data_IF_298280103279
#
_entry.id   IF_298280103279
#
_cell.length_a   1.000
_cell.length_b   1.000
_cell.length_c   1.000
_cell.angle_alpha   90.00
_cell.angle_beta   90.00
_cell.angle_gamma   90.00
#
_symmetry.space_group_name_H-M   'P 1'
#
loop_
_entity.id
_entity.type
_entity.pdbx_description
1 polymer ?
#
# COMPACT_ATOMS: atom_id res chain seq x y z
N UNK A 1 9.56 -29.42 10.98
CA UNK A 1 10.31 -28.51 9.89
C UNK A 1 9.61 -27.95 8.68
N UNK A 2 9.08 -27.24 8.41
CA UNK A 2 9.03 -26.63 6.82
C UNK A 2 10.09 -25.90 6.07
N UNK A 3 10.57 -26.50 4.96
CA UNK A 3 11.48 -25.61 4.64
C UNK A 3 10.71 -24.58 3.66
N UNK A 4 11.33 -23.28 4.04
CA UNK A 4 11.25 -22.55 3.50
C UNK A 4 12.21 -22.79 2.31
N UNK A 5 11.75 -22.53 0.94
CA UNK A 5 12.51 -23.07 -0.17
C UNK A 5 13.22 -21.42 -0.27
N UNK A 6 14.44 -21.42 0.16
CA UNK A 6 15.60 -20.18 -0.10
C UNK A 6 14.72 -19.74 -1.40
N UNK A 7 15.19 -18.26 -1.24
CA UNK A 7 14.61 -18.20 -2.46
C UNK A 7 16.14 -17.47 -3.35
N UNK A 8 16.21 -17.87 -4.48
CA UNK A 8 17.70 -17.57 -5.23
C UNK A 8 17.98 -16.02 -5.29
N UNK A 9 19.68 -16.71 -5.18
CA UNK A 9 19.94 -15.00 -5.55
C UNK A 9 19.41 -14.12 -6.40
N UNK A 10 19.13 -15.21 -7.83
CA UNK A 10 18.56 -14.89 -8.99
C UNK A 10 17.32 -14.09 -8.51
N UNK A 11 16.31 -15.00 -7.93
CA UNK A 11 15.19 -14.50 -7.76
C UNK A 11 14.69 -13.49 -6.44
N UNK A 12 16.04 -13.26 -5.61
CA UNK A 12 15.76 -11.72 -4.80
C UNK A 12 16.47 -10.84 -5.95
N UNK A 13 17.48 -10.83 -6.67
CA UNK A 13 17.45 -9.69 -7.42
C UNK A 13 16.29 -9.03 -8.38
N UNK A 14 15.45 -10.60 -9.06
CA UNK A 14 14.20 -9.95 -9.66
C UNK A 14 13.27 -9.50 -8.85
N UNK A 15 12.86 -9.98 -7.81
CA UNK A 15 11.88 -9.06 -6.62
C UNK A 15 12.59 -7.58 -6.28
N UNK A 16 13.81 -7.65 -6.18
CA UNK A 16 14.22 -6.38 -5.56
C UNK A 16 13.66 -5.20 -6.62
N UNK A 17 14.54 -5.97 -8.01
CA UNK A 17 14.13 -4.65 -9.46
C UNK A 17 11.91 -4.82 -9.43
N UNK A 18 11.56 -5.45 -9.16
CA UNK A 18 10.18 -5.58 -9.05
C UNK A 18 9.53 -4.80 -8.05
N UNK A 19 10.30 -4.53 -6.63
CA UNK A 19 9.92 -4.02 -5.79
C UNK A 19 10.12 -2.19 -6.07
N UNK A 20 11.15 -2.22 -6.68
CA UNK A 20 12.38 -0.93 -7.29
C UNK A 20 10.76 -0.07 -8.06
N UNK A 21 10.47 -0.76 -9.13
CA UNK A 21 9.07 -0.65 -10.39
C UNK A 21 8.11 -0.30 -9.26
N UNK A 22 7.57 -0.75 -8.99
CA UNK A 22 6.62 -0.35 -8.13
C UNK A 22 6.55 0.64 -7.32
N UNK A 23 7.43 0.95 -6.25
CA UNK A 23 8.04 2.62 -5.72
C UNK A 23 7.78 3.19 -6.63
N UNK A 24 8.56 2.96 -8.12
CA UNK A 24 8.59 3.93 -8.95
C UNK A 24 7.30 4.48 -9.58
N UNK A 25 6.40 3.17 -9.52
CA UNK A 25 4.96 3.86 -10.55
C UNK A 25 3.83 4.38 -9.04
N UNK A 26 4.38 4.00 -7.94
CA UNK A 26 3.36 4.51 -6.60
C UNK A 26 4.05 6.07 -6.51
N UNK A 27 5.21 6.25 -6.55
CA UNK A 27 5.50 7.42 -6.30
C UNK A 27 5.07 8.62 -7.71
N UNK A 28 5.41 8.02 -8.75
CA UNK A 28 4.96 8.72 -10.12
C UNK A 28 3.57 9.23 -9.80
N UNK A 29 2.81 8.40 -9.57
CA UNK A 29 0.90 8.82 -9.31
C UNK A 29 0.84 9.46 -8.21
N UNK A 30 1.89 9.63 -6.80
CA UNK A 30 1.35 10.37 -5.72
C UNK A 30 2.25 11.75 -5.38
N UNK A 31 3.21 11.76 -6.70
CA UNK A 31 3.90 12.80 -6.39
C UNK A 31 3.02 14.00 -6.75
N UNK A 32 3.09 15.45 -6.49
CA UNK A 32 2.56 16.34 -7.10
C UNK A 32 3.28 16.82 -8.28
N UNK A 33 3.56 16.32 -8.99
CA UNK A 33 3.96 16.64 -10.67
C UNK A 33 3.08 17.42 -11.36
N UNK A 34 2.95 18.35 -12.01
CA UNK A 34 2.72 19.22 -13.40
C UNK A 34 2.00 18.40 -14.20
N UNK A 35 2.91 17.32 -14.48
CA UNK A 35 2.30 16.36 -15.35
C UNK A 35 0.59 15.49 -15.07
N UNK A 36 0.49 15.74 -13.51
CA UNK A 36 -0.26 14.64 -13.10
C UNK A 36 -1.28 15.24 -12.09
N UNK A 37 -2.18 16.01 -12.41
CA UNK A 37 -2.98 16.93 -11.86
C UNK A 37 -4.28 15.94 -11.22
N UNK A 38 -3.74 16.00 -9.92
CA UNK A 38 -4.84 15.68 -9.04
C UNK A 38 -6.16 16.33 -8.94
N UNK A 39 -7.61 16.01 -8.77
CA UNK A 39 -8.64 16.27 -8.67
C UNK A 39 -9.18 16.29 -7.44
N UNK A 40 -9.75 17.16 -7.10
CA UNK A 40 -10.60 17.20 -5.44
C UNK A 40 -12.31 16.66 -5.80
N UNK A 41 -12.30 15.20 -5.39
CA UNK A 41 -13.81 14.97 -5.06
C UNK A 41 -14.53 15.59 -3.99
N UNK A 42 -14.89 16.90 -4.35
CA UNK A 42 -16.06 17.23 -3.29
C UNK A 42 -17.31 16.52 -3.03
N UNK A 43 -17.67 15.53 -2.31
CA UNK A 43 -18.55 15.01 -1.84
C UNK A 43 -18.74 13.55 -1.54
N UNK A 44 -17.75 12.78 -1.85
CA UNK A 44 -17.40 11.28 -1.27
C UNK A 44 -17.84 10.90 -0.34
N UNK A 45 -18.38 11.65 1.04
CA UNK A 45 -18.87 11.58 1.95
C UNK A 45 -19.86 11.16 1.79
N UNK A 46 -20.94 11.83 1.00
CA UNK A 46 -22.47 11.41 0.64
C UNK A 46 -22.69 9.99 0.15
N UNK A 47 -21.82 9.35 -0.54
CA UNK A 47 -22.15 8.53 -1.22
C UNK A 47 -21.64 7.47 0.46
N UNK A 48 -20.67 7.34 0.79
CA UNK A 48 -20.18 6.45 1.49
C UNK A 48 -21.37 6.49 2.61
N UNK A 49 -22.05 7.78 2.96
CA UNK A 49 -23.33 7.62 3.84
C UNK A 49 -24.48 7.24 3.23
N UNK A 50 -24.59 7.33 2.16
CA UNK A 50 -26.06 6.86 1.57
C UNK A 50 -26.28 5.13 2.03
N UNK A 51 -25.10 4.37 2.40
CA UNK A 51 -25.16 3.01 2.33
C UNK A 51 -25.14 2.63 4.35
N UNK A 52 -25.53 3.93 5.14
CA UNK A 52 -24.77 3.50 6.18
C UNK A 52 -26.46 4.38 6.87
N UNK A 53 -27.72 4.07 6.95
CA UNK A 53 -28.43 4.70 8.00
C UNK A 53 -27.81 5.62 9.46
N UNK A 54 -28.26 6.87 9.09
CA UNK A 54 -27.60 7.88 9.82
C UNK A 54 -27.70 7.71 11.28
N UNK A 55 -27.09 8.78 11.96
CA UNK A 55 -26.46 8.54 13.27
C UNK A 55 -25.42 9.39 13.79
N UNK A 56 -25.19 10.77 13.72
CA UNK A 56 -24.82 11.47 14.95
C UNK A 56 -23.10 11.68 14.41
N UNK A 57 -23.07 13.06 14.70
CA UNK A 57 -21.45 13.43 15.45
C UNK A 57 -20.56 13.88 14.53
N UNK A 58 -20.52 15.45 13.96
CA UNK A 58 -20.04 15.80 13.01
C UNK A 58 -18.20 16.36 13.94
N UNK A 59 -17.15 15.91 14.44
CA UNK A 59 -16.18 15.89 13.68
C UNK A 59 -15.72 16.77 12.34
N UNK A 60 -15.71 17.72 12.40
CA UNK A 60 -15.39 18.22 10.61
C UNK A 60 -13.97 17.93 10.26
N UNK A 61 -14.05 16.60 9.90
CA UNK A 61 -12.81 16.06 9.22
C UNK A 61 -13.14 15.98 7.38
N UNK A 62 -13.36 16.93 6.77
CA UNK A 62 -14.04 17.07 4.94
C UNK A 62 -12.71 15.65 4.58
N UNK A 63 -13.35 14.13 4.50
CA UNK A 63 -12.14 13.43 3.51
C UNK A 63 -12.20 13.90 2.47
N UNK A 64 -10.87 14.35 2.40
CA UNK A 64 -10.69 14.65 1.03
C UNK A 64 -9.69 13.73 0.18
N UNK A 65 -10.95 13.07 -0.40
CA UNK A 65 -10.33 12.14 -1.95
C UNK A 65 -10.50 13.43 -2.70
N UNK A 66 -8.92 12.60 -2.92
CA UNK A 66 -8.11 13.08 -4.56
C UNK A 66 -8.23 11.65 -5.43
N UNK A 67 -8.55 12.31 -6.85
CA UNK A 67 -8.27 11.40 -7.82
C UNK A 67 -7.94 11.74 -9.14
N UNK A 68 -7.22 11.14 -9.93
CA UNK A 68 -6.04 11.28 -11.04
C UNK A 68 -6.31 10.48 -11.71
N UNK A 69 -6.53 10.57 -13.12
CA UNK A 69 -6.87 9.86 -14.70
C UNK A 69 -5.47 10.13 -15.34
N UNK A 70 -4.88 8.86 -15.68
CA UNK A 70 -3.76 8.95 -16.34
C UNK A 70 -3.66 7.81 -17.87
N UNK A 71 -3.17 8.23 -18.80
CA UNK A 71 -3.04 6.99 -19.84
C UNK A 71 -1.69 6.09 -19.77
N UNK A 72 -1.66 5.14 -19.63
CA UNK A 72 -0.90 3.97 -19.63
C UNK A 72 -0.82 3.45 -21.18
N UNK A 73 0.32 3.68 -22.21
CA UNK A 73 0.28 3.74 -23.30
C UNK A 73 1.96 3.06 -23.63
N UNK A 74 3.15 3.12 -22.61
CA UNK A 74 4.36 2.57 -22.86
C UNK A 74 4.67 2.29 -21.37
N UNK A 75 4.04 1.94 -20.51
CA UNK A 75 4.41 1.72 -19.37
C UNK A 75 4.75 0.33 -19.15
N UNK A 76 5.89 -0.02 -18.76
CA UNK A 76 6.29 -1.22 -18.67
C UNK A 76 5.76 -2.35 -17.12
N UNK A 77 5.21 -2.97 -17.55
CA UNK A 77 4.70 -3.91 -16.50
C UNK A 77 3.00 -3.33 -15.81
N UNK A 78 2.21 -2.31 -16.89
CA UNK A 78 1.12 -1.85 -16.49
C UNK A 78 0.33 -2.64 -17.74
N UNK A 79 -1.14 -2.98 -17.92
CA UNK A 79 -1.26 -2.99 -19.04
C UNK A 79 -1.78 -1.90 -19.71
N UNK A 80 -1.76 -1.45 -20.73
CA UNK A 80 -2.11 -0.14 -21.82
C UNK A 80 -3.54 -0.17 -21.74
N UNK A 81 -3.81 1.31 -21.69
CA UNK A 81 -5.25 1.70 -21.28
C UNK A 81 -4.93 3.09 -19.80
N UNK A 82 -6.20 3.32 -19.32
CA UNK A 82 -6.49 3.95 -18.49
C UNK A 82 -6.85 3.67 -17.37
N UNK A 83 -5.65 4.23 -16.55
CA UNK A 83 -5.99 4.45 -15.14
C UNK A 83 -5.91 5.43 -14.45
N UNK A 84 -6.72 4.57 -13.32
CA UNK A 84 -7.36 5.65 -12.21
C UNK A 84 -6.76 5.77 -10.94
N UNK A 85 -6.40 6.59 -10.50
CA UNK A 85 -6.20 6.65 -8.86
C UNK A 85 -7.11 7.59 -8.09
N UNK A 86 -6.93 7.30 -6.67
CA UNK A 86 -7.46 7.68 -5.59
C UNK A 86 -6.84 7.35 -4.50
N UNK A 87 -6.41 8.71 -3.62
CA UNK A 87 -5.87 8.69 -3.01
C UNK A 87 -6.72 9.75 -1.31
N UNK A 88 -6.95 9.51 -0.39
CA UNK A 88 -7.21 9.76 0.69
C UNK A 88 -5.96 10.11 1.85
N UNK A 89 -6.24 11.21 2.46
CA UNK A 89 -5.41 11.18 3.86
C UNK A 89 -5.70 11.55 4.99
N UNK A 90 -5.13 10.92 6.19
CA UNK A 90 -6.18 11.18 7.79
C UNK A 90 -5.02 11.57 8.58
N UNK A 91 -5.44 12.30 8.76
CA UNK A 91 -4.74 12.55 10.58
C UNK A 91 -5.03 11.97 11.27
N UNK A 92 -3.56 11.33 12.26
CA UNK A 92 -3.52 10.12 13.43
C UNK A 92 -3.16 11.00 14.58
N UNK A 93 -3.71 12.23 15.33
CA UNK A 93 -3.54 12.67 16.14
C UNK A 93 -3.12 11.70 17.46
N UNK A 94 -1.76 12.33 18.07
CA UNK A 94 -1.51 11.55 19.59
C UNK A 94 -0.85 10.45 19.35
N UNK A 95 -0.49 9.43 18.38
CA UNK A 95 -0.05 8.22 17.82
C UNK A 95 1.69 8.85 17.60
N UNK A 96 2.88 8.27 17.84
CA UNK A 96 4.24 8.66 17.60
C UNK A 96 4.65 7.73 16.21
N UNK A 97 4.66 8.52 15.28
CA UNK A 97 5.42 8.02 13.65
C UNK A 97 5.72 6.36 13.96
N UNK A 98 7.07 6.10 14.33
CA UNK A 98 7.52 4.63 14.23
C UNK A 98 6.35 4.06 14.92
N UNK A 99 5.09 4.50 16.32
CA UNK A 99 4.28 3.25 16.38
C UNK A 99 3.34 2.94 15.39
N UNK A 100 2.75 3.83 14.68
CA UNK A 100 1.95 3.72 13.37
C UNK A 100 3.01 2.86 12.61
N UNK A 101 4.19 3.17 11.76
CA UNK A 101 4.93 2.65 11.32
C UNK A 101 5.18 0.89 11.35
N UNK A 102 5.51 1.15 12.73
CA UNK A 102 5.56 -0.07 13.23
C UNK A 102 4.14 -1.45 13.26
N UNK A 103 2.86 -0.71 13.54
CA UNK A 103 1.56 -1.35 13.45
C UNK A 103 1.39 -1.54 12.18
N UNK A 104 1.67 -0.59 10.73
CA UNK A 104 1.38 -0.77 9.56
C UNK A 104 2.23 -2.16 8.62
N UNK A 105 3.48 -2.28 9.19
CA UNK A 105 4.58 -2.63 8.77
C UNK A 105 4.30 -4.30 9.56
N UNK A 106 3.89 -4.38 10.43
CA UNK A 106 3.64 -6.00 11.20
C UNK A 106 2.54 -6.94 10.28
N UNK A 107 3.05 -7.80 10.13
CA UNK A 107 2.84 -8.84 9.45
C UNK A 107 1.59 -9.52 10.13
N UNK A 108 1.34 -9.75 11.01
CA UNK A 108 0.33 -9.71 12.36
C UNK A 108 -1.03 -9.85 12.46
N UNK A 109 -0.54 -8.14 12.54
CA UNK A 109 -1.70 -7.23 12.62
C UNK A 109 -2.39 -6.89 11.07
N UNK A 110 -1.60 -6.77 10.06
CA UNK A 110 -1.95 -6.78 8.88
C UNK A 110 -3.43 -6.92 8.61
N UNK A 111 -4.12 -7.93 9.12
CA UNK A 111 -5.53 -8.14 8.83
C UNK A 111 -6.72 -7.32 9.44
N UNK A 112 -6.14 -6.44 10.50
CA UNK A 112 -7.01 -5.03 11.15
C UNK A 112 -6.93 -3.90 10.29
N UNK A 113 -6.50 -3.76 8.97
CA UNK A 113 -6.47 -3.08 8.39
C UNK A 113 -6.40 -3.24 6.71
N UNK A 114 -5.69 -4.37 6.38
CA UNK A 114 -5.43 -4.82 5.37
C UNK A 114 -6.67 -5.55 4.33
N UNK A 115 -7.69 -4.87 3.43
CA UNK A 115 -8.79 -5.58 2.91
C UNK A 115 -8.15 -6.97 2.11
N UNK A 116 -6.63 -6.48 1.58
CA UNK A 116 -6.37 -7.98 0.57
C UNK A 116 -5.95 -8.89 1.75
N UNK A 117 -6.09 -8.85 3.12
CA UNK A 117 -5.90 -10.24 4.03
C UNK A 117 -6.85 -11.15 3.91
N UNK A 118 -8.07 -10.66 3.32
CA UNK A 118 -9.43 -11.53 3.47
C UNK A 118 -9.75 -11.39 5.10
N UNK A 119 -9.31 -10.64 5.67
CA UNK A 119 -9.97 -10.74 7.38
C UNK A 119 -8.52 -12.22 7.83
N UNK A 120 -7.70 -12.80 7.44
CA UNK A 120 -7.18 -13.92 7.80
C UNK A 120 -5.68 -13.57 8.19
N UNK A 121 -4.40 -14.21 9.08
CA UNK A 121 -3.29 -14.10 9.10
C UNK A 121 -2.94 -14.13 7.72
N UNK A 122 -1.84 -13.31 8.26
CA UNK A 122 -0.89 -13.62 6.56
C UNK A 122 1.00 -13.89 7.07
N UNK A 123 1.31 -14.83 6.07
CA UNK A 123 2.22 -15.56 6.40
C UNK A 123 3.45 -15.05 5.53
N UNK A 124 4.87 -14.37 5.84
CA UNK A 124 5.72 -13.90 5.32
C UNK A 124 6.20 -15.54 4.59
N UNK A 125 6.40 -15.33 3.49
CA UNK A 125 7.27 -16.51 2.76
C UNK A 125 8.78 -15.92 2.58
N UNK A 126 8.78 -14.70 2.38
CA UNK A 126 10.45 -14.18 2.44
C UNK A 126 10.74 -12.94 2.45
N UNK A 127 11.94 -12.67 3.19
CA UNK A 127 12.59 -11.00 3.84
C UNK A 127 13.71 -10.60 3.44
N UNK A 128 13.59 -9.77 2.61
CA UNK A 128 15.05 -9.36 1.67
C UNK A 128 15.38 -7.69 2.01
N UNK A 129 15.90 -7.48 3.57
CA UNK A 129 16.07 -6.34 3.93
C UNK A 129 17.50 -5.70 2.56
N UNK A 130 17.12 -3.97 2.40
CA UNK A 130 17.28 -3.34 1.56
C UNK A 130 18.32 -2.34 2.59
N UNK A 131 19.27 -2.99 3.36
CA UNK A 131 20.49 -2.07 3.82
C UNK A 131 20.47 -1.96 5.31
N UNK A 132 21.29 -1.67 6.30
CA UNK A 132 21.94 -1.55 7.62
C UNK A 132 20.42 -1.43 8.66
N UNK A 133 19.41 -0.58 7.90
CA UNK A 133 18.23 -0.34 8.89
C UNK A 133 17.74 -1.27 8.63
N UNK A 134 17.08 -1.78 10.03
CA UNK A 134 16.04 -2.91 10.42
C UNK A 134 14.55 -2.60 9.50
N UNK A 135 14.42 -1.58 9.40
CA UNK A 135 13.21 -1.07 8.54
C UNK A 135 13.26 -0.94 7.03
N UNK A 136 14.10 -1.13 6.67
CA UNK A 136 13.78 -1.28 5.22
C UNK A 136 14.12 -2.30 4.54
N UNK A 137 13.02 -3.18 4.20
CA UNK A 137 12.98 -4.48 3.07
C UNK A 137 11.89 -4.54 2.46
N UNK A 138 12.03 -5.66 1.36
CA UNK A 138 10.96 -6.30 0.56
C UNK A 138 10.53 -7.44 1.33
N UNK A 139 9.29 -7.55 1.53
CA UNK A 139 8.63 -9.03 2.05
C UNK A 139 7.50 -9.69 1.05
N UNK A 140 7.26 -10.85 0.71
CA UNK A 140 6.74 -11.37 0.12
C UNK A 140 5.07 -12.00 1.65
N UNK A 141 4.31 -11.72 1.08
CA UNK A 141 3.49 -12.23 2.08
C UNK A 141 2.63 -12.89 1.23
N UNK A 142 2.12 -14.01 1.51
CA UNK A 142 0.44 -14.81 1.45
C UNK A 142 -0.63 -14.71 2.52
N UNK A 143 -1.65 -14.29 2.05
CA UNK A 143 -2.71 -14.26 2.55
C UNK A 143 -3.17 -16.23 3.15
N UNK A 144 -3.51 -16.62 4.44
CA UNK A 144 -3.87 -17.99 4.58
C UNK A 144 -5.27 -18.62 4.07
N UNK A 145 -6.35 -17.60 3.99
CA UNK A 145 -7.61 -18.04 3.91
C UNK A 145 -8.08 -17.90 2.64
N UNK A 146 -7.62 -18.03 1.28
CA UNK A 146 -8.06 -17.77 -0.02
C UNK A 146 -8.16 -18.72 -0.65
N UNK A 147 -9.05 -19.29 -1.39
CA UNK A 147 -9.52 -20.78 -2.68
C UNK A 147 -8.40 -20.17 -3.52
N UNK A 148 -8.14 -18.98 -3.73
CA UNK A 148 -6.83 -18.48 -4.74
C UNK A 148 -5.40 -18.23 -3.76
N UNK A 149 -4.65 -18.25 -3.81
CA UNK A 149 -3.33 -17.66 -3.24
C UNK A 149 -3.19 -16.36 -3.34
N UNK A 150 -3.58 -15.05 -2.72
CA UNK A 150 -3.29 -14.25 -2.86
C UNK A 150 -1.79 -13.61 -2.72
N UNK A 151 -1.12 -13.52 -3.35
CA UNK A 151 0.39 -12.57 -2.90
C UNK A 151 0.59 -11.30 -2.92
N UNK A 152 1.53 -10.72 -2.10
CA UNK A 152 1.59 -9.26 -1.72
C UNK A 152 3.05 -9.20 -1.31
N UNK A 153 3.32 -8.09 -2.01
CA UNK A 153 4.74 -7.74 -2.04
C UNK A 153 4.58 -6.73 -1.22
N UNK A 154 5.23 -6.50 0.28
CA UNK A 154 5.28 -4.82 0.85
C UNK A 154 6.92 -4.60 1.01
N UNK A 155 6.83 -3.49 0.58
CA UNK A 155 7.95 -2.22 0.41
C UNK A 155 7.85 -1.34 1.90
N UNK A 156 8.84 -1.34 2.59
CA UNK A 156 9.14 -0.47 3.66
C UNK A 156 9.98 0.23 3.67
N UNK A 157 9.46 1.78 3.79
CA UNK A 157 10.98 2.65 3.82
C UNK A 157 10.58 2.86 5.18
N UNK A 158 11.57 3.66 5.82
CA UNK A 158 12.28 4.14 7.45
C UNK A 158 11.07 5.39 6.81
N UNK A 159 10.72 6.23 8.36
CA UNK A 159 10.11 7.20 8.09
C UNK A 159 10.81 8.19 8.06
N UNK A 160 12.11 8.17 8.35
CA UNK A 160 13.47 8.95 7.57
C UNK A 160 13.63 9.21 6.47
N UNK A 161 13.22 8.54 5.43
CA UNK A 161 13.91 9.06 4.11
C UNK A 161 12.59 8.96 3.45
N UNK A 162 11.58 10.03 3.62
CA UNK A 162 10.37 10.81 3.25
C UNK A 162 10.70 12.01 3.64
N UNK A 163 11.85 13.08 2.24
CA UNK A 163 11.96 14.54 2.21
C UNK A 163 11.33 14.56 1.01
#
# INVERSE_FOLDING_TARGET
>A
MRAHAAITAGGRRSMLKLAQRMTDNFCAGVSASSAHKWTKLVGAAAVAAAGRGGGGGAMGVEEEVRVMTRQSVDDPGEPPGVVLSAATSVWVPAVPPHRLFDFLRDERLRSQWDILSNGGPMHQMAHIPKGHHHGNAVSLLRAAVSAKPTLIILINWCPFTII
#
